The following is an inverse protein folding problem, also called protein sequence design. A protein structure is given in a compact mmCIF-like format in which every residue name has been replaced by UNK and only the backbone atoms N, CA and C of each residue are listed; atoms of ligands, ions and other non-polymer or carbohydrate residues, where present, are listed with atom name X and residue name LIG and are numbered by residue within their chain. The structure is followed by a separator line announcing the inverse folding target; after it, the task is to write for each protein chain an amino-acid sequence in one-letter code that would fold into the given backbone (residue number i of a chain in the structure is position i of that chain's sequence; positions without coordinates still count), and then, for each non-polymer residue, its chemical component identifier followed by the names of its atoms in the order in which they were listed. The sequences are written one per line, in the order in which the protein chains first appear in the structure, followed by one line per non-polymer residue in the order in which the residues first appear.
data_IF_007497663222
#
_entry.id   IF_007497663222
#
_cell.length_a   1.000
_cell.length_b   1.000
_cell.length_c   1.000
_cell.angle_alpha   90.00
_cell.angle_beta   90.00
_cell.angle_gamma   90.00
#
_symmetry.space_group_name_H-M   'P 1'
#
loop_
_entity.id
_entity.type
_entity.pdbx_description
1 polymer ?
#
# COMPACT_ATOMS: atom_id res chain seq x y z
N UNK A 1 -9.45 2.59 -11.94
CA UNK A 1 -8.64 2.69 -10.94
C UNK A 1 -7.67 3.57 -11.39
N UNK A 2 -7.73 4.72 -9.95
CA UNK A 2 -6.72 5.75 -9.92
C UNK A 2 -5.42 5.06 -9.28
N UNK A 3 -3.97 5.26 -9.81
CA UNK A 3 -3.10 5.00 -9.61
C UNK A 3 -2.17 6.14 -9.31
N UNK A 4 -1.83 6.57 -8.05
CA UNK A 4 -0.44 7.22 -8.08
C UNK A 4 0.30 6.79 -7.00
N UNK A 5 1.78 6.24 -8.50
CA UNK A 5 2.01 5.45 -8.04
C UNK A 5 3.61 6.02 -8.30
N UNK A 6 4.93 5.16 -8.09
CA UNK A 6 6.52 5.45 -8.35
C UNK A 6 6.31 5.17 -10.13
N UNK A 7 7.59 6.47 -10.29
CA UNK A 7 7.97 6.61 -11.75
C UNK A 7 8.62 5.11 -12.35
N UNK A 8 9.00 4.31 -11.22
CA UNK A 8 9.73 3.09 -11.91
C UNK A 8 8.73 2.03 -12.16
N UNK A 9 7.66 2.60 -11.61
CA UNK A 9 6.25 0.87 -11.80
C UNK A 9 5.16 1.87 -12.79
N UNK A 10 5.09 2.74 -12.87
CA UNK A 10 4.08 3.38 -13.68
C UNK A 10 3.67 2.33 -14.87
N UNK A 11 4.64 2.27 -15.96
CA UNK A 11 3.95 1.51 -17.01
C UNK A 11 3.64 0.11 -16.59
N UNK A 12 4.26 -0.46 -15.41
CA UNK A 12 3.73 -1.90 -15.33
C UNK A 12 2.85 -2.07 -14.33
N UNK A 13 2.41 -1.15 -14.22
CA UNK A 13 0.94 -1.07 -12.99
C UNK A 13 0.17 -0.48 -13.98
N UNK A 14 0.24 0.04 -15.24
CA UNK A 14 -0.88 0.16 -15.91
C UNK A 14 -1.28 -1.36 -16.80
N UNK A 15 -0.08 -1.55 -17.19
CA UNK A 15 -0.50 -2.98 -17.95
C UNK A 15 -0.71 -4.15 -17.26
N UNK A 16 -0.36 -4.18 -15.72
CA UNK A 16 -1.03 -5.26 -15.33
C UNK A 16 -2.72 -5.11 -14.72
N UNK A 17 -2.49 -4.07 -14.42
CA UNK A 17 -4.62 -3.53 -14.53
C UNK A 17 -5.15 -3.35 -15.90
N UNK A 18 -4.18 -3.27 -17.05
CA UNK A 18 -5.01 -3.77 -18.42
C UNK A 18 -5.46 -5.18 -18.27
N UNK A 19 -4.14 -5.95 -18.44
CA UNK A 19 -3.90 -7.41 -18.60
C UNK A 19 -5.34 -8.57 -17.82
N UNK A 20 -5.24 -7.70 -16.15
CA UNK A 20 -6.62 -8.26 -15.77
C UNK A 20 -7.94 -7.77 -16.02
N UNK A 21 -7.87 -6.46 -16.88
CA UNK A 21 -9.29 -6.21 -17.56
C UNK A 21 -9.94 -5.04 -16.87
N UNK A 22 -8.96 -4.29 -15.74
CA UNK A 22 -8.86 -2.96 -15.87
C UNK A 22 -8.77 -2.06 -16.21
N UNK A 23 -9.49 -0.61 -16.17
CA UNK A 23 -8.82 0.72 -16.37
C UNK A 23 -8.09 1.57 -15.52
N UNK A 24 -6.72 1.58 -16.14
CA UNK A 24 -5.63 2.26 -15.17
C UNK A 24 -6.12 3.81 -15.46
N UNK A 25 -5.71 4.99 -14.94
CA UNK A 25 -5.65 5.71 -14.51
C UNK A 25 -4.86 6.74 -13.69
N UNK A 26 -3.60 7.01 -14.28
CA UNK A 26 -2.60 8.14 -13.48
C UNK A 26 -2.87 9.41 -13.38
N UNK A 27 -3.60 9.70 -12.62
CA UNK A 27 -3.86 10.57 -12.36
C UNK A 27 -3.19 11.42 -10.63
N UNK A 28 -2.37 11.87 -10.63
CA UNK A 28 -0.92 12.24 -9.59
C UNK A 28 -0.58 13.97 -9.29
N UNK A 29 -1.70 14.52 -10.70
CA UNK A 29 -1.25 16.05 -10.38
C UNK A 29 -2.09 16.73 -9.25
N UNK A 30 -1.69 17.41 -8.17
CA UNK A 30 -2.69 17.88 -7.30
C UNK A 30 -3.49 18.56 -7.93
N UNK A 31 -4.70 19.13 -7.00
CA UNK A 31 -6.06 19.47 -7.53
C UNK A 31 -6.79 18.76 -8.19
N UNK A 32 -5.94 18.11 -9.22
CA UNK A 32 -6.85 17.02 -9.79
C UNK A 32 -7.27 15.37 -9.00
N UNK A 33 -6.11 15.38 -8.60
CA UNK A 33 -6.22 13.46 -7.91
C UNK A 33 -7.46 13.89 -6.92
N UNK A 34 -7.25 14.48 -6.06
CA UNK A 34 -8.96 14.55 -5.09
C UNK A 34 -9.94 14.92 -6.14
N UNK A 35 -10.24 15.20 -7.27
CA UNK A 35 -11.10 15.56 -8.05
C UNK A 35 -11.78 14.01 -9.15
N UNK A 36 -10.39 13.17 -9.19
CA UNK A 36 -10.66 12.10 -9.66
C UNK A 36 -10.70 10.89 -8.84
N UNK A 37 -10.50 11.36 -7.51
CA UNK A 37 -11.14 9.88 -7.04
C UNK A 37 -12.49 9.27 -6.41
N UNK A 38 -13.36 10.18 -6.41
CA UNK A 38 -14.51 9.65 -6.47
C UNK A 38 -15.31 9.14 -7.43
N UNK A 39 -14.64 9.13 -8.16
CA UNK A 39 -15.41 8.66 -9.72
C UNK A 39 -14.38 7.86 -10.14
N UNK A 40 -13.46 7.46 -9.42
CA UNK A 40 -12.58 6.41 -9.50
C UNK A 40 -13.62 5.04 -9.12
N UNK A 41 -13.45 3.33 -9.56
CA UNK A 41 -14.18 2.19 -8.81
C UNK A 41 -13.02 2.07 -7.64
N UNK A 42 -11.73 2.78 -7.58
CA UNK A 42 -10.60 2.82 -6.15
C UNK A 42 -9.83 3.29 -6.71
N UNK A 43 -8.75 3.63 -5.66
CA UNK A 43 -7.75 3.99 -5.60
C UNK A 43 -6.39 3.90 -5.21
N UNK A 44 -5.31 3.65 -5.51
CA UNK A 44 -4.04 3.03 -4.97
C UNK A 44 -2.88 4.09 -5.01
N UNK A 45 -2.45 4.41 -3.71
CA UNK A 45 -1.42 5.15 -3.75
C UNK A 45 0.05 4.45 -3.14
N UNK A 46 1.07 4.96 -3.46
CA UNK A 46 2.12 4.15 -3.43
C UNK A 46 3.43 4.68 -3.52
N UNK A 47 4.05 4.48 -1.83
CA UNK A 47 4.87 5.56 -1.77
C UNK A 47 6.62 5.42 -1.78
N UNK A 48 6.61 4.64 -3.26
CA UNK A 48 7.65 4.03 -3.77
C UNK A 48 8.95 5.17 -4.09
N UNK A 49 8.39 6.38 -4.38
CA UNK A 49 9.29 7.59 -4.95
C UNK A 49 8.51 8.95 -4.65
N UNK A 50 7.99 9.45 -3.87
CA UNK A 50 6.90 10.78 -4.17
C UNK A 50 8.08 11.86 -4.14
N UNK A 51 7.45 12.39 -5.27
CA UNK A 51 7.66 13.78 -4.70
C UNK A 51 7.00 14.44 -4.19
N UNK A 52 7.47 15.98 -3.82
CA UNK A 52 6.22 16.57 -2.90
C UNK A 52 5.08 16.85 -3.56
N UNK A 53 5.26 16.81 -4.95
CA UNK A 53 3.97 16.99 -5.57
C UNK A 53 2.68 16.21 -5.40
N UNK A 54 3.50 14.78 -5.52
CA UNK A 54 3.12 13.72 -5.77
C UNK A 54 2.76 13.38 -4.35
N UNK A 55 2.88 13.90 -3.33
CA UNK A 55 2.64 13.93 -1.49
C UNK A 55 1.03 14.33 -1.48
N UNK A 56 1.55 15.33 -2.07
CA UNK A 56 -0.27 16.46 -1.69
C UNK A 56 -1.27 15.95 -2.54
N UNK A 57 -0.88 15.35 -4.01
CA UNK A 57 -1.93 14.65 -4.78
C UNK A 57 -1.92 13.23 -4.10
N UNK A 58 -1.28 12.98 -3.17
CA UNK A 58 -2.29 11.42 -2.49
C UNK A 58 -2.70 11.95 -1.30
N UNK A 59 -2.41 12.64 -0.47
CA UNK A 59 -3.44 13.22 0.36
C UNK A 59 -5.09 13.67 0.11
N UNK A 60 -4.78 14.56 -0.79
CA UNK A 60 -6.29 14.89 -1.50
C UNK A 60 -7.01 13.29 -2.16
N UNK A 61 -5.82 12.82 -2.97
CA UNK A 61 -6.57 11.42 -3.29
C UNK A 61 -7.45 10.44 -2.21
N UNK A 62 -6.69 10.81 -1.18
CA UNK A 62 -7.06 9.53 0.15
C UNK A 62 -8.21 10.66 0.67
N UNK A 63 -8.05 11.83 1.15
CA UNK A 63 -9.58 12.31 1.41
C UNK A 63 -10.69 12.42 0.73
N UNK A 64 -10.62 12.42 -0.88
CA UNK A 64 -11.87 12.75 -1.61
C UNK A 64 -12.25 11.23 -1.39
N UNK A 65 -11.41 10.06 -1.33
CA UNK A 65 -11.69 8.95 -1.78
C UNK A 65 -12.60 8.20 -0.31
N UNK A 66 -11.85 8.63 0.59
CA UNK A 66 -12.56 8.05 1.96
C UNK A 66 -14.08 8.87 2.13
N UNK A 67 -13.96 10.27 2.03
CA UNK A 67 -14.87 10.89 2.00
C UNK A 67 -16.69 10.37 1.30
N UNK A 68 -15.92 9.95 -0.15
CA UNK A 68 -17.38 9.70 -1.46
C UNK A 68 -17.21 7.85 -1.10
N UNK A 69 -16.48 7.57 0.13
CA UNK A 69 -16.35 6.05 0.40
C UNK A 69 -16.27 4.92 -0.67
N UNK A 70 -15.27 5.48 -2.19
CA UNK A 70 -14.28 5.17 -2.79
C UNK A 70 -13.40 4.28 -2.27
N UNK A 71 -13.28 2.44 -2.22
CA UNK A 71 -12.23 2.19 -1.72
C UNK A 71 -10.75 2.38 -2.53
N UNK A 72 -9.92 2.39 -1.02
CA UNK A 72 -8.19 2.96 -1.79
C UNK A 72 -7.34 1.93 -0.45
N UNK A 73 -6.21 1.73 -1.16
CA UNK A 73 -5.30 1.32 -0.67
C UNK A 73 -4.10 1.83 -1.10
N UNK A 74 -3.48 1.46 0.54
CA UNK A 74 -1.83 2.34 0.94
C UNK A 74 -1.02 1.32 0.94
N UNK A 75 0.28 1.92 -0.23
CA UNK A 75 1.62 0.21 -0.30
C UNK A 75 2.37 1.28 0.55
N UNK A 76 2.87 1.07 1.68
CA UNK A 76 3.87 2.17 2.54
C UNK A 76 5.12 1.37 2.09
N UNK A 77 5.97 1.94 0.92
CA UNK A 77 6.86 1.58 0.22
C UNK A 77 8.09 2.05 1.37
N UNK A 78 8.99 1.25 1.96
CA UNK A 78 10.36 1.77 2.20
C UNK A 78 9.92 2.43 3.77
N UNK A 79 8.64 2.46 4.01
CA UNK A 79 8.54 3.31 5.73
C UNK A 79 9.07 2.97 6.54
N UNK A 80 10.00 3.34 7.62
CA UNK A 80 10.52 2.99 8.64
C UNK A 80 12.13 3.96 8.43
N UNK A 81 12.47 3.28 7.73
CA UNK A 81 14.02 4.29 6.82
C UNK A 81 13.98 5.79 6.56
N UNK A 82 13.07 5.73 5.35
CA UNK A 82 12.72 7.40 4.93
C UNK A 82 12.10 8.30 5.66
N UNK A 83 12.59 9.24 6.41
CA UNK A 83 11.22 9.98 7.14
C UNK A 83 10.48 10.58 6.49
N UNK A 84 10.55 10.96 4.73
CA UNK A 84 9.12 12.05 4.26
C UNK A 84 8.30 10.51 3.72
N UNK A 85 8.90 9.33 3.69
CA UNK A 85 7.58 8.33 3.51
C UNK A 85 6.97 7.76 4.24
N UNK A 86 7.62 7.89 5.85
CA UNK A 86 7.35 7.55 6.73
C UNK A 86 6.32 8.46 7.56
N UNK A 87 6.62 9.96 7.82
CA UNK A 87 5.67 10.60 7.89
C UNK A 87 4.43 10.54 7.14
N UNK A 88 4.26 10.92 5.55
CA UNK A 88 3.29 10.58 4.65
C UNK A 88 2.31 9.34 4.70
N UNK A 89 2.94 8.31 5.24
CA UNK A 89 2.65 7.11 5.42
C UNK A 89 1.64 7.17 6.57
N UNK A 90 2.05 7.55 7.87
CA UNK A 90 1.52 7.84 8.91
C UNK A 90 0.15 8.94 8.82
N UNK A 91 0.59 10.14 8.35
CA UNK A 91 -0.41 10.70 7.34
C UNK A 91 -1.80 10.31 7.36
N UNK A 92 -1.31 9.31 5.98
CA UNK A 92 -2.70 9.00 4.85
C UNK A 92 -3.16 7.75 5.64
N UNK A 93 -2.34 7.00 6.71
CA UNK A 93 -3.01 5.57 7.31
C UNK A 93 -4.26 5.89 8.67
N UNK A 94 -4.06 7.24 8.77
CA UNK A 94 -5.17 8.28 9.66
C UNK A 94 -5.91 8.41 8.53
N UNK A 95 -6.15 8.12 7.80
CA UNK A 95 -7.48 9.03 6.28
C UNK A 95 -8.54 6.84 6.25
N UNK A 96 -7.35 6.51 7.39
CA UNK A 96 -8.40 5.27 7.06
C UNK A 96 -8.48 4.41 5.86
N UNK A 97 -7.27 3.86 5.08
CA UNK A 97 -7.58 3.18 3.64
C UNK A 97 -8.26 1.45 3.84
N UNK A 98 -8.99 1.19 3.13
CA UNK A 98 -9.58 -0.08 2.86
C UNK A 98 -8.55 -0.95 3.03
N UNK A 99 -7.78 -1.40 2.58
CA UNK A 99 -6.18 -1.78 2.66
C UNK A 99 -4.98 -0.90 2.54
N UNK A 100 -4.21 -1.64 3.78
CA UNK A 100 -2.74 -1.73 3.48
C UNK A 100 -2.06 -2.96 3.24
N UNK A 101 -1.35 -2.21 2.15
CA UNK A 101 -0.36 -3.77 1.47
C UNK A 101 1.21 -3.55 2.17
N UNK A 102 2.00 -4.31 2.17
CA UNK A 102 3.33 -3.96 2.38
C UNK A 102 4.35 -5.17 2.76
N UNK A 103 5.41 -5.32 3.16
CA UNK A 103 6.15 -6.41 3.55
C UNK A 103 6.00 -6.16 4.90
N UNK A 104 6.93 -7.67 5.81
CA UNK A 104 6.63 -7.25 6.95
C UNK A 104 7.42 -6.62 7.89
N UNK A 105 8.51 -5.56 7.53
CA UNK A 105 9.26 -4.68 7.83
C UNK A 105 8.82 -2.96 8.01
N UNK A 106 7.70 -3.04 7.00
CA UNK A 106 7.39 -1.83 6.27
C UNK A 106 5.95 -1.70 6.97
N UNK A 107 5.45 -2.70 7.47
CA UNK A 107 3.76 -2.78 8.28
C UNK A 107 4.41 -2.91 9.50
N UNK A 108 5.52 -3.70 10.45
CA UNK A 108 5.77 -3.27 11.65
C UNK A 108 6.38 -1.78 11.76
N UNK A 109 7.04 -1.32 11.07
CA UNK A 109 7.69 0.20 11.00
C UNK A 109 6.41 1.27 10.67
N UNK A 110 5.12 1.11 10.37
CA UNK A 110 3.67 1.77 9.72
C UNK A 110 2.77 1.48 11.32
N UNK A 111 3.14 0.48 11.95
CA UNK A 111 1.91 0.13 12.99
C UNK A 111 2.82 1.25 14.33
N UNK A 112 4.09 1.21 13.89
CA UNK A 112 4.91 2.14 15.26
C UNK A 112 4.98 1.44 16.15
N UNK A 113 4.98 -0.35 15.87
CA UNK A 113 5.66 -1.14 17.02
C UNK A 113 7.01 -1.38 17.29
N UNK A 114 7.87 -1.12 16.08
CA UNK A 114 9.88 -1.39 15.90
C UNK A 114 10.27 -0.43 16.49
N UNK A 115 9.93 0.60 17.66
CA UNK A 115 10.80 1.05 18.19
C UNK A 115 12.14 0.60 18.43
N UNK A 116 13.21 0.84 17.49
CA UNK A 116 14.47 0.91 17.76
C UNK A 116 15.21 -0.07 16.79
N UNK A 117 15.63 0.58 15.86
CA UNK A 117 16.15 0.22 14.68
C UNK A 117 17.16 -1.48 14.84
N UNK A 118 16.60 -2.58 14.47
CA UNK A 118 16.85 -3.61 13.98
C UNK A 118 17.48 -3.71 12.41
N UNK A 119 18.62 -3.96 12.11
CA UNK A 119 18.80 -3.37 10.90
C UNK A 119 18.60 -4.14 10.18
N UNK A 120 18.26 -4.17 8.10
CA UNK A 120 17.78 -4.39 7.04
C UNK A 120 17.64 -5.70 6.87
N UNK A 121 18.61 -6.35 7.53
CA UNK A 121 19.19 -7.95 7.76
C UNK A 121 18.69 -8.82 8.79
N UNK A 122 17.27 -8.57 9.46
CA UNK A 122 17.20 -9.85 10.13
C UNK A 122 15.29 -9.93 8.98
N UNK A 123 15.04 -11.21 8.40
CA UNK A 123 14.37 -11.98 7.39
C UNK A 123 12.85 -11.81 8.33
N UNK A 124 12.76 -10.94 8.44
CA UNK A 124 11.09 -10.92 9.32
C UNK A 124 10.60 -11.87 8.51
N UNK A 125 9.46 -13.08 8.83
CA UNK A 125 8.78 -13.52 8.02
C UNK A 125 7.36 -12.93 8.32
N UNK A 126 6.75 -13.25 7.45
CA UNK A 126 5.00 -12.56 8.01
C UNK A 126 4.46 -13.03 8.88
N UNK A 127 4.61 -13.57 9.91
CA UNK A 127 4.77 -13.84 11.11
C UNK A 127 4.29 -13.32 12.32
N UNK A 128 6.01 -12.19 11.95
CA UNK A 128 6.64 -11.47 13.27
C UNK A 128 5.96 -10.37 12.25
N UNK A 129 4.85 -9.82 11.75
CA UNK A 129 4.17 -8.74 11.31
C UNK A 129 2.98 -9.42 11.70
N UNK A 130 2.39 -10.52 11.98
CA UNK A 130 1.01 -10.58 12.02
C UNK A 130 0.31 -9.59 13.10
N UNK A 131 1.13 -9.07 14.28
CA UNK A 131 0.40 -8.52 15.30
C UNK A 131 0.72 -7.02 15.05
N UNK A 132 1.26 -6.22 14.35
CA UNK A 132 1.68 -5.03 14.00
C UNK A 132 -0.04 -5.17 12.88
N UNK A 133 0.12 -6.17 11.81
CA UNK A 133 -0.83 -5.93 10.81
C UNK A 133 -2.33 -5.77 11.23
N UNK A 134 -2.59 -6.85 12.41
CA UNK A 134 -4.12 -6.73 13.31
C UNK A 134 -3.79 -5.43 14.03
N UNK A 135 -3.05 -4.91 14.96
CA UNK A 135 -2.86 -3.82 15.31
C UNK A 135 -3.28 -2.64 14.24
N UNK A 136 -2.91 -2.79 13.24
CA UNK A 136 -2.91 -1.43 12.34
C UNK A 136 -5.03 -1.96 12.16
N UNK A 137 -5.01 -3.07 11.56
CA UNK A 137 -6.51 -3.13 10.90
C UNK A 137 -7.44 -3.02 11.91
N UNK A 138 -7.15 -3.01 13.26
CA UNK A 138 -8.21 -2.46 14.19
C UNK A 138 -8.52 -1.58 14.46
N UNK A 139 -7.36 -0.77 14.37
CA UNK A 139 -7.30 0.57 15.30
C UNK A 139 -7.70 1.34 13.65
N UNK A 140 -6.80 1.49 12.05
CA UNK A 140 -8.07 2.11 10.81
C UNK A 140 -9.12 1.04 10.67
N UNK A 141 -9.91 0.63 10.98
CA UNK A 141 -11.03 -0.30 10.02
C UNK A 141 -10.30 -0.71 8.94
N UNK A 142 -9.00 -0.83 8.58
CA UNK A 142 -8.69 -1.33 7.40
C UNK A 142 -8.44 -3.27 7.09
N UNK A 143 -8.24 -3.94 6.06
CA UNK A 143 -7.49 -4.93 5.96
C UNK A 143 -6.40 -5.11 5.17
N UNK A 144 -5.37 -6.07 6.42
CA UNK A 144 -3.51 -5.05 5.84
C UNK A 144 -3.20 -6.71 5.28
N UNK A 145 -2.66 -6.67 4.09
CA UNK A 145 -2.33 -7.35 3.13
C UNK A 145 -0.47 -7.96 3.87
N UNK A 146 0.14 -8.41 4.28
CA UNK A 146 1.28 -8.69 4.25
C UNK A 146 1.97 -9.66 3.33
N UNK A 147 2.97 -9.04 2.62
CA UNK A 147 3.31 -9.86 1.54
C UNK A 147 4.82 -10.26 1.61
N UNK A 148 4.88 -11.75 1.40
CA UNK A 148 6.30 -12.65 1.76
C UNK A 148 6.12 -14.48 0.80
N UNK A 149 6.87 -14.78 1.44
CA UNK A 149 7.00 -16.59 0.82
C UNK A 149 5.41 -16.89 1.08
N UNK A 150 4.63 -16.16 1.94
CA UNK A 150 3.22 -16.88 1.74
C UNK A 150 2.55 -15.28 2.85
N UNK A 151 1.88 -15.12 1.29
CA UNK A 151 0.94 -13.78 1.48
C UNK A 151 0.04 -14.02 3.21
N UNK A 152 -0.29 -12.86 4.20
CA UNK A 152 -1.44 -13.02 4.58
C UNK A 152 -2.26 -11.99 4.37
N UNK A 153 -3.35 -11.79 4.48
CA UNK A 153 -4.08 -11.12 4.49
C UNK A 153 -4.96 -11.57 6.02
N UNK A 154 -5.02 -9.65 6.50
CA UNK A 154 -5.19 -9.82 8.07
C UNK A 154 -6.60 -9.09 8.18
N UNK A 155 -7.98 -9.43 8.66
CA UNK A 155 -8.98 -8.29 8.68
C UNK A 155 -8.53 -7.68 10.25
N UNK A 156 -9.45 -6.72 10.25
CA UNK A 156 -9.62 -6.26 11.61
C UNK A 156 -10.46 -7.53 12.65
N UNK A 157 -11.07 -8.06 12.23
CA UNK A 157 -11.85 -9.40 13.29
C UNK A 157 -12.15 -10.36 12.35
N UNK A 158 -11.57 -11.49 13.00
CA UNK A 158 -12.17 -13.00 11.91
C UNK A 158 -10.45 -13.52 11.53
N UNK A 159 -10.58 -14.24 10.81
CA UNK A 159 -9.71 -15.60 10.46
C UNK A 159 -8.43 -14.93 9.45
N UNK A 160 -7.03 -14.94 9.91
CA UNK A 160 -6.18 -14.52 8.62
C UNK A 160 -6.07 -15.38 7.99
N UNK A 161 -6.58 -15.04 6.34
CA UNK A 161 -6.16 -15.58 5.38
C UNK A 161 -4.84 -15.80 4.96
N UNK A 162 -4.64 -17.45 4.25
CA UNK A 162 -2.88 -17.24 3.97
C UNK A 162 -3.27 -17.64 2.08
N UNK A 163 -1.93 -17.01 1.81
CA UNK A 163 -2.14 -17.02 0.20
C UNK A 163 -0.68 -17.68 -0.22
N UNK A 164 -0.60 -18.73 0.01
CA UNK A 164 0.83 -19.50 -0.95
C UNK A 164 0.98 -19.21 -2.12
N UNK A 165 0.58 -18.46 -2.89
CA UNK A 165 0.92 -18.42 -4.63
C UNK A 165 1.84 -17.26 -5.31
N UNK A 166 2.65 -17.66 -5.98
CA UNK A 166 3.64 -16.70 -7.02
C UNK A 166 4.67 -17.85 -6.77
N UNK A 167 6.02 -16.83 -7.47
CA UNK A 167 7.28 -17.69 -7.84
C UNK A 167 8.02 -16.80 -7.51
N UNK A 168 9.88 -17.00 -7.20
CA UNK A 168 10.89 -16.47 -6.67
C UNK A 168 11.20 -15.26 -7.79
N UNK A 169 11.12 -15.86 -9.05
CA UNK A 169 10.97 -14.77 -10.40
C UNK A 169 10.09 -13.60 -10.11
N UNK A 170 9.27 -13.39 -9.35
CA UNK A 170 8.73 -12.24 -9.21
C UNK A 170 9.33 -11.29 -8.09
N UNK A 171 10.39 -11.24 -7.71
CA UNK A 171 11.14 -10.43 -6.87
C UNK A 171 12.40 -10.25 -7.95
N UNK A 172 12.86 -10.42 -8.77
CA UNK A 172 13.51 -10.28 -9.68
C UNK A 172 12.92 -9.25 -10.66
N UNK A 173 11.68 -8.81 -10.63
CA UNK A 173 10.92 -7.82 -11.73
C UNK A 173 10.53 -6.59 -10.78
N UNK A 174 11.34 -5.16 -11.04
CA UNK A 174 10.69 -4.19 -10.48
C UNK A 174 9.04 -3.98 -11.41
N UNK A 175 8.53 -3.92 -9.61
CA UNK A 175 7.15 -3.59 -9.79
C UNK A 175 6.57 -4.90 -9.46
N UNK A 176 7.11 -6.46 -9.52
CA UNK A 176 6.44 -7.30 -9.45
C UNK A 176 5.57 -7.75 -7.93
N UNK A 177 6.04 -6.73 -6.85
CA UNK A 177 5.51 -6.47 -5.06
C UNK A 177 4.43 -5.72 -5.48
N UNK A 178 4.76 -4.46 -5.98
CA UNK A 178 3.49 -3.39 -6.52
C UNK A 178 2.16 -4.03 -7.55
N UNK A 179 2.22 -5.24 -8.34
CA UNK A 179 1.85 -5.97 -9.32
C UNK A 179 0.87 -6.59 -8.65
N UNK A 180 1.29 -7.25 -7.47
CA UNK A 180 0.67 -8.38 -6.75
C UNK A 180 -1.02 -8.01 -6.25
N UNK A 181 -1.23 -6.96 -6.87
CA UNK A 181 -2.53 -6.19 -6.17
C UNK A 181 -3.98 -6.87 -6.44
N UNK A 182 -3.70 -7.97 -7.58
CA UNK A 182 -4.92 -7.98 -8.79
C UNK A 182 -5.12 -9.37 -8.73
N UNK A 183 -6.71 -9.88 -8.41
CA UNK A 183 -6.70 -11.08 -8.46
C UNK A 183 -6.78 -12.10 -9.54
#
# INVERSE_FOLDING_TARGET
MQCITNAVVTNVTANVLLAVGATPAMVDIPEEAGQFAPVASGVLVNLGTPTPAQCAAMHEAAEAAASAGTPWVLDPVAVGFLAVRTRTAQDLVAVRPTIIRGNPSEIIALAGTGGGGRGVDSVDGPDDALDAARLLAVRHGSVVAVSGTVDAVVPAHGPVVRVANGTPLLTRVTGGGCARSEP
#
